data_IF_278712382376
#
_entry.id   IF_278712382376
#
_cell.length_a   1.000
_cell.length_b   1.000
_cell.length_c   1.000
_cell.angle_alpha   90.00
_cell.angle_beta   90.00
_cell.angle_gamma   90.00
#
_symmetry.space_group_name_H-M   'P 1'
#
loop_
_entity.id
_entity.type
_entity.pdbx_description
1 polymer ?
#
# COMPACT_ATOMS: atom_id res chain seq x y z
N UNK A 1 2.55 -6.88 4.86
CA UNK A 1 3.14 -4.80 4.39
C UNK A 1 2.16 -4.95 3.67
N UNK A 2 1.30 -5.02 3.14
CA UNK A 2 0.20 -4.46 2.04
C UNK A 2 -1.05 -3.54 3.47
N UNK A 3 -1.20 -4.69 4.02
CA UNK A 3 -2.46 -4.38 5.10
C UNK A 3 -1.83 -2.83 5.83
N UNK A 4 -0.57 -3.24 6.76
CA UNK A 4 0.13 -1.79 7.52
C UNK A 4 0.20 -0.69 6.28
N UNK A 5 0.70 -0.82 4.99
CA UNK A 5 0.81 0.18 4.22
C UNK A 5 -0.51 0.75 3.87
N UNK A 6 -1.67 -0.19 3.73
CA UNK A 6 -2.61 0.87 3.55
C UNK A 6 -3.14 1.17 4.71
N UNK A 7 -3.06 1.17 5.79
CA UNK A 7 -3.94 1.25 7.09
C UNK A 7 -2.81 2.66 7.41
N UNK A 8 -1.71 2.38 7.02
CA UNK A 8 -0.51 4.01 7.33
C UNK A 8 -0.02 3.22 8.80
N UNK A 9 0.00 2.42 9.13
CA UNK A 9 0.29 1.94 10.43
C UNK A 9 1.97 1.36 9.96
N UNK A 10 2.59 1.54 11.02
CA UNK A 10 4.12 1.58 10.95
C UNK A 10 4.53 0.20 11.31
N UNK A 11 5.26 -0.30 10.44
CA UNK A 11 5.82 -2.38 10.70
C UNK A 11 6.86 -1.92 11.71
N UNK A 12 6.61 -3.44 12.67
CA UNK A 12 8.02 -3.51 13.81
C UNK A 12 9.21 -3.26 13.55
N UNK A 13 10.11 -2.48 14.02
CA UNK A 13 11.86 -2.84 14.35
C UNK A 13 12.53 -3.90 13.39
N UNK A 14 13.23 -3.60 12.61
CA UNK A 14 13.96 -4.42 11.66
C UNK A 14 13.01 -4.90 10.66
N UNK A 15 12.22 -4.67 10.37
CA UNK A 15 11.14 -5.30 9.28
C UNK A 15 11.41 -4.79 7.40
N UNK A 16 12.06 -3.13 8.04
CA UNK A 16 12.32 -2.81 6.80
C UNK A 16 12.83 -1.49 7.21
N UNK A 17 13.81 -0.36 6.13
CA UNK A 17 14.45 0.60 6.35
C UNK A 17 13.88 1.91 6.11
N UNK A 18 13.44 2.65 7.46
CA UNK A 18 12.23 3.48 7.19
C UNK A 18 12.48 4.26 6.05
N UNK A 19 13.58 4.32 4.69
CA UNK A 19 13.45 4.85 3.25
C UNK A 19 12.37 3.92 2.53
N UNK A 20 12.88 2.86 2.61
CA UNK A 20 12.32 1.50 2.42
C UNK A 20 10.57 1.62 2.68
N UNK A 21 10.18 1.60 3.45
CA UNK A 21 8.85 1.63 4.07
C UNK A 21 8.06 3.23 3.08
N UNK A 22 8.97 4.00 3.71
CA UNK A 22 8.04 5.64 2.75
C UNK A 22 7.44 5.51 1.81
N UNK A 23 8.46 4.76 0.38
CA UNK A 23 8.02 4.54 -0.70
C UNK A 23 7.28 3.63 -1.23
N UNK A 24 6.99 2.38 0.30
CA UNK A 24 5.78 0.98 -0.39
C UNK A 24 4.38 2.01 0.13
N UNK A 25 4.63 2.98 1.32
CA UNK A 25 3.09 3.56 1.45
C UNK A 25 3.25 4.51 0.75
N UNK A 26 3.81 5.53 -0.11
CA UNK A 26 3.62 6.34 -1.09
C UNK A 26 2.78 5.29 -2.20
N UNK A 27 3.41 4.52 -2.13
CA UNK A 27 2.97 3.32 -3.57
C UNK A 27 1.61 3.06 -3.25
N UNK A 28 1.35 2.55 -2.11
CA UNK A 28 0.03 1.62 -1.45
C UNK A 28 -1.17 3.16 -1.72
N UNK A 29 -0.82 3.87 -1.29
CA UNK A 29 -1.52 5.65 -0.95
C UNK A 29 -2.03 6.07 -2.23
N UNK A 30 -1.22 5.89 -3.44
CA UNK A 30 -1.64 6.05 -4.69
C UNK A 30 -2.22 4.59 -5.39
N UNK A 31 -2.12 3.96 -5.39
CA UNK A 31 -2.46 2.79 -5.66
C UNK A 31 -3.91 2.33 -5.30
N UNK A 32 -4.38 2.72 -4.08
CA UNK A 32 -5.49 2.98 -3.70
C UNK A 32 -6.21 4.21 -4.12
N UNK A 33 -5.84 5.45 -4.32
CA UNK A 33 -6.09 6.05 -4.91
C UNK A 33 -6.87 6.13 -6.04
N UNK A 34 -5.84 5.36 -7.39
CA UNK A 34 -6.16 4.57 -8.63
C UNK A 34 -7.18 3.76 -8.33
N UNK A 35 -7.00 2.72 -7.30
CA UNK A 35 -8.20 1.77 -7.12
C UNK A 35 -9.99 2.73 -6.75
N UNK A 36 -9.54 3.27 -5.93
CA UNK A 36 -10.67 3.91 -5.94
C UNK A 36 -11.60 4.51 -6.83
N UNK A 37 -10.39 5.43 -7.94
CA UNK A 37 -10.96 6.15 -9.39
C UNK A 37 -11.40 4.70 -9.94
N UNK A 38 -10.83 3.62 -10.28
CA UNK A 38 -11.16 2.81 -11.17
C UNK A 38 -11.65 1.40 -10.48
N UNK A 39 -12.90 1.17 -10.90
CA UNK A 39 -14.19 0.35 -10.35
C UNK A 39 -13.61 -1.19 -11.33
N UNK A 40 -14.49 -2.32 -10.52
CA UNK A 40 -13.65 -3.48 -10.40
C UNK A 40 -14.33 -3.93 -11.49
N UNK A 41 -13.44 -4.15 -12.93
CA UNK A 41 -13.40 -4.35 -14.17
C UNK A 41 -12.54 -5.16 -14.62
N UNK A 42 -11.86 -6.63 -13.36
CA UNK A 42 -11.17 -7.49 -13.91
C UNK A 42 -10.90 -8.47 -12.92
N UNK A 43 -11.37 -9.37 -12.37
CA UNK A 43 -11.31 -10.69 -11.69
C UNK A 43 -13.01 -11.50 -11.94
N UNK A 44 -12.88 -11.51 -13.32
CA UNK A 44 -13.77 -12.37 -13.53
C UNK A 44 -12.83 -13.33 -14.84
N UNK A 45 -12.34 -14.06 -14.22
CA UNK A 45 -12.15 -15.76 -15.01
C UNK A 45 -12.01 -16.86 -14.70
#
# INVERSE_FOLDING_TARGET
MRTYARNGENPPDGFMCPGGWKVLVKYYESLQAEEATQQPAAVSS
#
